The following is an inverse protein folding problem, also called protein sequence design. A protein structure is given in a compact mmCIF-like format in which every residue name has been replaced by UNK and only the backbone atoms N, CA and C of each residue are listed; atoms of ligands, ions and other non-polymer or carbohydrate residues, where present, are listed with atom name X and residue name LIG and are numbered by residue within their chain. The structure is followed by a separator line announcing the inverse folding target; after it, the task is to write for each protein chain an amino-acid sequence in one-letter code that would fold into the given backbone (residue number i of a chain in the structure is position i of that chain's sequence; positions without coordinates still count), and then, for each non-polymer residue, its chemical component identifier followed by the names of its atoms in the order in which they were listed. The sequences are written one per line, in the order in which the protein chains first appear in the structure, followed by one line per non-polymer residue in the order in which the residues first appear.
data_IF_210329366891
#
_entry.id   IF_210329366891
#
_cell.length_a   1.000
_cell.length_b   1.000
_cell.length_c   1.000
_cell.angle_alpha   90.00
_cell.angle_beta   90.00
_cell.angle_gamma   90.00
#
_symmetry.space_group_name_H-M   'P 1'
#
loop_
_entity.id
_entity.type
_entity.pdbx_description
1 polymer ?
#
# COMPACT_ATOMS: atom_id res chain seq x y z
N UNK A 1 -25.35 13.87 4.51
CA UNK A 1 -24.97 13.16 3.59
C UNK A 1 -23.64 13.63 3.08
N UNK A 2 -22.42 12.56 3.24
CA UNK A 2 -20.88 13.21 2.57
C UNK A 2 -20.49 12.72 1.00
N UNK A 3 -19.99 13.07 0.53
CA UNK A 3 -19.68 12.83 -0.68
C UNK A 3 -18.31 13.14 -1.26
N UNK A 4 -17.47 12.14 -1.85
CA UNK A 4 -16.11 12.59 -2.22
C UNK A 4 -15.97 11.72 -3.94
N UNK A 5 -15.23 12.84 -4.58
CA UNK A 5 -14.72 11.72 -6.04
C UNK A 5 -13.84 11.27 -6.02
N UNK A 6 -13.48 10.28 -6.62
CA UNK A 6 -11.70 9.74 -6.84
C UNK A 6 -11.14 10.62 -7.39
N UNK A 7 -11.90 11.21 -8.98
CA UNK A 7 -10.95 11.57 -9.55
C UNK A 7 -10.70 13.24 -9.37
N UNK A 8 -11.26 13.85 -8.22
CA UNK A 8 -11.15 15.31 -7.71
C UNK A 8 -10.59 14.78 -6.13
N UNK A 9 -9.90 14.17 -5.80
CA UNK A 9 -9.76 13.77 -4.62
C UNK A 9 -8.32 14.67 -4.37
N UNK A 10 -8.10 15.30 -3.19
CA UNK A 10 -7.24 16.18 -3.14
C UNK A 10 -6.06 15.35 -2.73
N UNK A 11 -4.88 16.37 -3.67
CA UNK A 11 -3.47 15.44 -3.00
C UNK A 11 -3.10 15.79 -1.53
N UNK A 12 -2.70 14.49 -0.90
CA UNK A 12 -2.07 14.61 0.30
C UNK A 12 -0.14 14.96 0.28
N UNK A 13 0.38 15.47 1.09
CA UNK A 13 1.87 15.73 1.00
C UNK A 13 2.03 14.21 1.49
N UNK A 14 2.97 13.42 0.62
CA UNK A 14 3.34 12.06 1.43
C UNK A 14 4.60 12.39 2.27
N UNK A 15 4.61 11.45 3.57
CA UNK A 15 5.78 11.25 4.27
C UNK A 15 6.66 9.99 3.37
N UNK A 16 8.01 10.54 3.41
CA UNK A 16 9.44 9.87 2.42
C UNK A 16 9.59 8.88 2.46
N UNK A 17 9.18 8.29 4.15
CA UNK A 17 9.26 7.13 4.87
C UNK A 17 8.71 5.81 4.51
N UNK A 18 7.28 5.91 3.95
CA UNK A 18 6.87 5.06 3.11
C UNK A 18 6.69 4.51 1.97
N UNK A 19 7.55 5.25 0.83
CA UNK A 19 7.86 5.34 -0.49
C UNK A 19 9.60 4.70 -0.64
N UNK A 20 9.61 4.17 -1.91
CA UNK A 20 10.44 4.70 -2.33
C UNK A 20 10.18 4.91 -3.98
N UNK A 21 11.01 6.57 -4.30
CA UNK A 21 11.06 6.82 -5.39
C UNK A 21 8.97 7.98 -5.31
N UNK A 22 8.98 8.36 -6.83
CA UNK A 22 7.51 9.20 -6.80
C UNK A 22 6.39 8.66 -6.72
N UNK A 23 5.74 9.32 -6.06
CA UNK A 23 4.39 8.80 -5.39
C UNK A 23 3.94 9.98 -5.43
N UNK A 24 2.10 9.40 -6.28
CA UNK A 24 0.77 10.70 -5.69
C UNK A 24 0.03 10.63 -4.73
N UNK A 25 -0.57 10.65 -3.66
CA UNK A 25 -1.38 9.96 -2.66
C UNK A 25 -2.46 10.65 -2.61
N UNK A 26 -3.76 10.68 -3.27
CA UNK A 26 -5.20 11.01 -2.95
C UNK A 26 -5.32 10.52 -1.84
N UNK A 27 -5.95 11.67 -0.60
CA UNK A 27 -6.82 11.00 0.29
C UNK A 27 -8.29 10.75 -0.02
N UNK A 28 -8.70 9.65 -0.72
CA UNK A 28 -10.35 9.65 -0.79
C UNK A 28 -11.36 9.48 0.39
N UNK A 29 -10.59 8.96 1.64
CA UNK A 29 -11.46 8.97 2.73
C UNK A 29 -11.95 10.34 3.36
N UNK A 30 -10.77 11.38 3.22
CA UNK A 30 -11.06 12.42 3.91
C UNK A 30 -11.88 13.51 3.97
N UNK A 31 -12.93 13.00 3.38
CA UNK A 31 -14.08 13.73 3.67
C UNK A 31 -15.64 13.20 3.75
N UNK A 32 -15.75 11.75 3.50
CA UNK A 32 -16.55 10.81 3.75
C UNK A 32 -16.18 10.13 5.10
N UNK A 33 -14.85 10.45 5.59
CA UNK A 33 -14.11 10.00 7.33
C UNK A 33 -14.85 9.11 7.79
N UNK A 34 -15.11 7.58 7.16
CA UNK A 34 -15.47 6.20 7.51
C UNK A 34 -14.97 5.98 8.31
N UNK A 35 -15.27 5.21 9.75
CA UNK A 35 -15.16 4.89 10.70
C UNK A 35 -13.79 3.04 10.77
N UNK A 36 -14.26 2.49 9.60
CA UNK A 36 -13.85 1.72 9.48
C UNK A 36 -12.84 1.02 8.90
N UNK A 37 -12.74 2.21 8.17
CA UNK A 37 -11.16 2.49 6.81
C UNK A 37 -11.07 3.48 6.81
N UNK A 38 -9.85 3.33 6.30
CA UNK A 38 -9.35 4.41 5.14
C UNK A 38 -9.02 4.18 4.15
N UNK A 39 -9.06 5.15 2.84
CA UNK A 39 -8.87 5.00 1.74
C UNK A 39 -8.11 6.33 0.99
N UNK A 40 -6.96 5.09 0.16
CA UNK A 40 -6.10 6.23 -0.54
C UNK A 40 -5.65 5.94 -2.21
N UNK A 41 -5.80 6.82 -2.85
CA UNK A 41 -5.43 6.38 -4.11
C UNK A 41 -4.40 7.08 -4.55
N UNK A 42 -3.03 5.71 -4.65
CA UNK A 42 -1.70 5.95 -4.84
C UNK A 42 -1.76 6.29 -6.44
N UNK A 43 -0.88 6.94 -7.18
CA UNK A 43 0.10 7.13 -8.23
C UNK A 43 1.14 6.51 -7.99
N UNK A 44 1.64 5.85 -8.49
CA UNK A 44 3.09 5.14 -8.75
C UNK A 44 3.96 5.53 -10.16
N UNK A 45 4.99 6.85 -9.80
CA UNK A 45 5.66 7.03 -10.66
C UNK A 45 7.17 6.04 -10.98
N UNK A 46 7.57 5.73 -12.17
CA UNK A 46 8.68 5.66 -12.58
C UNK A 46 9.52 4.48 -11.39
N UNK A 47 8.99 3.37 -11.26
CA UNK A 47 9.41 2.03 -10.97
C UNK A 47 9.40 2.43 -9.23
N UNK A 48 7.92 3.18 -8.81
CA UNK A 48 8.25 3.35 -7.28
C UNK A 48 8.09 2.36 -6.46
N UNK A 49 7.67 2.42 -5.55
CA UNK A 49 7.40 1.14 -4.94
C UNK A 49 7.01 1.47 -2.95
N UNK A 50 6.26 1.03 -2.11
CA UNK A 50 6.15 1.15 -0.60
C UNK A 50 7.25 0.54 -0.26
N UNK A 51 8.19 1.09 0.91
CA UNK A 51 8.99 0.08 1.55
C UNK A 51 8.15 -0.69 2.33
N UNK A 52 9.38 -1.52 2.89
CA UNK A 52 8.93 -2.70 3.91
C UNK A 52 8.32 -2.61 4.53
N UNK A 53 7.06 -3.00 5.26
CA UNK A 53 6.24 -2.59 5.97
C UNK A 53 4.71 -3.68 6.33
N UNK A 54 4.26 -3.66 7.50
CA UNK A 54 3.19 -4.13 7.98
C UNK A 54 1.89 -3.61 8.06
N UNK A 55 0.75 -3.54 8.81
CA UNK A 55 -0.26 -3.12 9.04
C UNK A 55 -0.93 -3.88 10.29
N UNK A 56 -1.86 -3.13 11.12
CA UNK A 56 -2.14 -4.25 12.20
C UNK A 56 -3.44 -4.34 12.10
N UNK A 57 -4.13 -3.65 10.81
CA UNK A 57 -5.65 -4.23 10.33
C UNK A 57 -5.11 -4.80 8.68
N UNK A 58 -6.17 -4.97 8.08
CA UNK A 58 -6.49 -5.57 6.67
C UNK A 58 -5.81 -4.42 5.90
N UNK A 59 -5.65 -4.51 4.62
CA UNK A 59 -5.90 -4.15 3.48
C UNK A 59 -6.37 -4.94 2.87
N UNK A 60 -7.10 -3.66 1.57
CA UNK A 60 -7.50 -4.08 0.21
C UNK A 60 -6.86 -3.17 -0.54
N UNK A 61 -6.44 -3.67 -1.21
CA UNK A 61 -5.46 -3.48 -2.80
C UNK A 61 -6.33 -3.35 -3.84
N UNK A 62 -6.80 -2.60 -4.60
CA UNK A 62 -7.49 -2.30 -5.90
C UNK A 62 -6.63 -1.37 -6.89
N UNK A 63 -5.89 -2.43 -8.14
CA UNK A 63 -5.06 -1.94 -9.23
C UNK A 63 -6.03 -1.45 -9.72
N UNK A 64 -6.41 -0.03 -10.04
CA UNK A 64 -7.15 1.05 -10.96
C UNK A 64 -6.45 0.85 -12.49
N UNK A 65 -5.28 1.06 -12.70
CA UNK A 65 -4.13 1.07 -13.87
C UNK A 65 -3.08 0.95 -13.54
N UNK A 66 -2.40 -0.01 -14.61
CA UNK A 66 -0.81 -0.26 -14.86
C UNK A 66 -0.76 -1.53 -14.50
N UNK A 67 0.39 -1.84 -13.93
CA UNK A 67 1.29 -3.39 -13.51
C UNK A 67 2.01 -3.07 -12.25
N UNK A 68 2.30 -3.75 -11.53
CA UNK A 68 2.99 -4.10 -10.46
C UNK A 68 3.31 -5.05 -9.86
N UNK A 69 3.52 -5.58 -8.61
CA UNK A 69 3.65 -6.47 -8.17
C UNK A 69 3.42 -6.35 -6.42
N UNK A 70 3.10 -7.56 -5.74
CA UNK A 70 3.28 -7.56 -3.99
C UNK A 70 3.51 -8.52 -3.77
N UNK A 71 4.88 -8.62 -2.83
CA UNK A 71 5.86 -9.09 -2.21
C UNK A 71 5.45 -9.74 -1.18
N UNK A 72 5.64 -10.57 -0.57
CA UNK A 72 5.37 -11.17 1.10
C UNK A 72 6.45 -11.30 1.60
N UNK A 73 7.12 -10.82 2.77
CA UNK A 73 7.81 -11.69 3.19
C UNK A 73 8.47 -12.33 4.24
N UNK A 74 9.06 -12.71 5.25
CA UNK A 74 9.13 -13.48 6.88
C UNK A 74 10.50 -13.03 7.38
N UNK A 75 10.45 -13.01 8.69
CA UNK A 75 11.51 -12.69 9.35
C UNK A 75 12.43 -13.66 9.55
N UNK A 76 13.76 -13.69 9.76
CA UNK A 76 14.60 -14.97 9.25
C UNK A 76 15.54 -14.53 10.91
N UNK A 77 15.63 -15.49 11.46
CA UNK A 77 16.67 -15.51 12.87
C UNK A 77 16.10 -14.56 14.17
N UNK A 78 16.86 -14.87 15.21
CA UNK A 78 16.01 -14.54 15.97
C UNK A 78 17.01 -13.27 17.14
N UNK A 79 17.89 -12.41 16.25
CA UNK A 79 18.37 -11.26 16.62
C UNK A 79 17.90 -10.13 16.98
N UNK A 80 17.85 -9.66 17.79
CA UNK A 80 17.32 -8.48 18.11
C UNK A 80 17.56 -7.45 17.48
N UNK A 81 18.97 -7.01 17.26
CA UNK A 81 19.31 -6.29 16.54
C UNK A 81 19.49 -6.40 14.95
N UNK A 82 19.87 -7.48 14.19
CA UNK A 82 20.08 -8.11 13.43
C UNK A 82 18.79 -9.23 12.89
N UNK A 83 18.20 -9.16 12.00
CA UNK A 83 17.45 -10.15 11.60
C UNK A 83 17.57 -10.00 9.65
N UNK A 84 17.11 -10.82 9.28
CA UNK A 84 17.55 -11.01 7.74
C UNK A 84 15.60 -11.59 7.33
N UNK A 85 15.31 -10.59 6.03
CA UNK A 85 14.17 -10.88 5.47
C UNK A 85 14.31 -12.36 4.77
N UNK A 86 13.47 -12.77 3.97
CA UNK A 86 12.97 -13.72 2.88
C UNK A 86 12.05 -13.51 2.28
N UNK A 87 11.77 -13.17 0.89
CA UNK A 87 10.82 -13.58 0.12
C UNK A 87 9.55 -14.91 0.00
N UNK A 88 8.89 -14.86 0.45
CA UNK A 88 7.78 -16.15 0.86
C UNK A 88 6.75 -16.17 -0.59
N UNK A 89 6.25 -15.19 -0.75
CA UNK A 89 5.40 -14.89 -1.64
C UNK A 89 5.65 -13.92 -2.84
N UNK A 90 5.04 -14.29 -4.01
CA UNK A 90 5.05 -12.73 -4.81
C UNK A 90 3.84 -12.89 -5.91
N UNK A 91 3.20 -12.10 -6.01
CA UNK A 91 1.97 -11.87 -6.98
C UNK A 91 2.19 -10.79 -8.71
N UNK A 92 2.32 -10.95 -9.32
CA UNK A 92 2.05 -9.91 -10.30
C UNK A 92 0.16 -9.37 -10.18
N UNK A 93 0.47 -7.82 -10.10
CA UNK A 93 -0.59 -6.65 -10.16
C UNK A 93 -0.55 -6.49 -11.44
N UNK A 94 -1.86 -6.19 -12.24
CA UNK A 94 -2.71 -5.79 -13.37
C UNK A 94 -3.96 -5.24 -13.01
N UNK A 95 -4.51 -4.59 -14.25
CA UNK A 95 -5.72 -3.49 -14.02
C UNK A 95 -6.73 -4.41 -13.87
N UNK A 96 -7.44 -3.73 -12.52
CA UNK A 96 -8.77 -4.44 -12.25
C UNK A 96 -8.51 -5.38 -10.81
N UNK A 97 -7.47 -5.66 -10.48
CA UNK A 97 -7.08 -6.41 -9.63
C UNK A 97 -7.17 -6.07 -8.61
N UNK A 98 -8.00 -7.15 -7.60
CA UNK A 98 -8.18 -7.10 -6.13
C UNK A 98 -7.78 -7.93 -5.24
N UNK A 99 -6.92 -7.53 -4.08
CA UNK A 99 -5.95 -8.59 -3.16
C UNK A 99 -6.15 -8.10 -1.81
N UNK A 100 -6.56 -9.16 -0.98
CA UNK A 100 -6.65 -8.44 0.32
C UNK A 100 -5.49 -9.32 1.15
N UNK A 101 -4.56 -8.18 1.52
CA UNK A 101 -3.36 -8.21 2.60
C UNK A 101 -3.92 -8.51 3.75
N UNK A 102 -3.69 -9.99 4.46
CA UNK A 102 -4.35 -9.76 6.16
C UNK A 102 -3.05 -9.11 6.87
N UNK A 103 -3.60 -8.76 8.66
CA UNK A 103 -2.79 -7.79 9.02
C UNK A 103 -1.73 -8.57 9.52
N UNK A 104 -0.50 -7.94 9.84
CA UNK A 104 0.67 -7.83 10.39
C UNK A 104 1.30 -8.87 9.34
N UNK A 105 1.37 -9.18 7.75
CA UNK A 105 2.26 -9.38 6.85
C UNK A 105 2.85 -8.47 6.71
N UNK A 106 4.34 -8.69 6.11
CA UNK A 106 5.15 -7.91 6.16
C UNK A 106 5.35 -7.81 4.46
N UNK A 107 5.46 -6.72 3.84
CA UNK A 107 5.10 -6.55 2.58
C UNK A 107 5.32 -5.56 1.81
N UNK A 108 5.85 -5.50 0.58
CA UNK A 108 6.14 -3.92 -0.65
C UNK A 108 4.88 -4.10 -1.44
N UNK A 109 4.39 -3.06 -2.34
CA UNK A 109 3.89 -3.27 -3.62
C UNK A 109 4.41 -2.12 -4.57
#
# INVERSE_FOLDING_TARGET
MKKSNILSSPVKKVKTDYFTGPVELHEISGITKPKEHDMYHVIFKKSSRTKLHFHTGGQLLIVTKGNGSLVYYKKIGSGISKFKISKTKMIKLSNGDVVYIPPKILHTH
#
